data_IF_132583548004
#
_entry.id   IF_132583548004
#
_cell.length_a   1.000
_cell.length_b   1.000
_cell.length_c   1.000
_cell.angle_alpha   90.00
_cell.angle_beta   90.00
_cell.angle_gamma   90.00
#
_symmetry.space_group_name_H-M   'P 1'
#
loop_
_entity.id
_entity.type
_entity.pdbx_description
1 polymer ?
#
# COMPACT_ATOMS: atom_id res chain seq x y z
N UNK A 1 51.94 -50.61 -0.78
CA UNK A 1 52.02 -49.77 0.52
C UNK A 1 51.14 -48.57 0.11
N UNK A 2 49.30 -48.97 0.38
CA UNK A 2 48.40 -48.59 0.13
C UNK A 2 48.21 -47.11 1.02
N UNK A 3 48.04 -46.03 0.29
CA UNK A 3 47.89 -44.46 1.32
C UNK A 3 46.24 -44.38 0.91
N UNK A 4 45.15 -44.38 1.21
CA UNK A 4 43.91 -44.39 0.97
C UNK A 4 43.68 -42.67 1.59
N UNK A 5 43.84 -42.07 0.59
CA UNK A 5 42.74 -40.73 0.93
C UNK A 5 41.17 -40.82 1.65
N UNK A 6 40.90 -40.29 2.63
CA UNK A 6 39.15 -40.24 2.90
C UNK A 6 38.78 -38.95 2.33
N UNK A 7 37.92 -39.42 1.71
CA UNK A 7 36.94 -38.28 1.01
C UNK A 7 36.26 -37.40 1.89
N UNK A 8 36.00 -36.29 1.50
CA UNK A 8 35.55 -35.38 2.39
C UNK A 8 34.42 -34.79 1.93
N UNK A 9 33.26 -35.41 2.27
CA UNK A 9 31.71 -35.31 1.69
C UNK A 9 31.60 -33.75 2.66
N UNK A 10 31.94 -32.95 1.74
CA UNK A 10 30.93 -31.45 2.40
C UNK A 10 29.65 -31.72 2.29
N UNK A 11 28.35 -31.50 3.02
CA UNK A 11 27.34 -31.76 3.42
C UNK A 11 26.79 -30.93 2.20
N UNK A 12 26.22 -30.45 1.67
CA UNK A 12 25.36 -29.66 0.72
C UNK A 12 24.63 -28.37 1.45
N UNK A 13 24.75 -27.23 1.21
CA UNK A 13 24.27 -26.20 1.15
C UNK A 13 22.36 -26.54 1.21
N UNK A 14 21.52 -26.57 2.47
CA UNK A 14 20.15 -27.35 2.26
C UNK A 14 19.52 -25.84 2.38
N UNK A 15 18.53 -25.59 1.42
CA UNK A 15 17.78 -24.81 0.63
C UNK A 15 17.32 -24.55 2.08
N UNK A 16 17.49 -23.40 2.79
CA UNK A 16 16.88 -22.79 4.13
C UNK A 16 15.59 -22.19 3.49
N UNK A 17 14.42 -23.01 3.36
CA UNK A 17 13.51 -21.97 3.14
C UNK A 17 13.31 -21.20 4.09
N UNK A 18 12.72 -19.75 3.64
CA UNK A 18 12.49 -18.56 4.17
C UNK A 18 11.78 -18.64 5.37
N UNK A 19 12.09 -18.73 6.70
CA UNK A 19 11.67 -18.57 8.20
C UNK A 19 10.70 -17.60 7.90
N UNK A 20 9.64 -17.89 7.41
CA UNK A 20 7.57 -16.91 7.51
C UNK A 20 7.34 -17.83 8.86
N UNK A 21 7.82 -18.70 9.54
CA UNK A 21 7.25 -18.85 10.94
C UNK A 21 6.98 -17.62 12.04
N UNK A 22 8.11 -16.52 11.48
CA UNK A 22 7.71 -14.85 12.55
C UNK A 22 6.99 -14.16 12.23
N UNK A 23 6.07 -14.24 10.75
CA UNK A 23 5.65 -12.81 10.48
C UNK A 23 3.97 -13.40 10.84
N UNK A 24 3.47 -12.51 11.12
CA UNK A 24 2.56 -12.31 11.49
C UNK A 24 1.48 -10.72 11.10
N UNK A 25 0.20 -11.64 10.27
CA UNK A 25 -0.81 -10.52 9.38
C UNK A 25 -1.72 -10.31 10.81
N UNK A 26 -1.97 -9.11 11.25
CA UNK A 26 -3.24 -8.59 11.84
C UNK A 26 -3.54 -6.81 11.62
N UNK A 27 -4.43 -6.56 12.31
CA UNK A 27 -5.53 -5.16 11.79
C UNK A 27 -4.60 -4.52 12.33
N UNK A 28 -4.52 -3.22 11.45
CA UNK A 28 -3.40 -1.99 11.52
C UNK A 28 -4.23 -1.53 12.79
N UNK A 29 -3.73 -0.98 13.75
CA UNK A 29 -4.10 0.39 14.47
C UNK A 29 -3.31 1.91 14.18
N UNK A 30 -3.93 2.82 15.03
CA UNK A 30 -3.01 4.01 15.27
C UNK A 30 -2.06 4.18 15.52
N UNK A 31 -1.29 3.19 16.32
CA UNK A 31 -0.02 3.00 16.76
C UNK A 31 0.76 2.67 15.01
N UNK A 32 0.61 1.71 14.35
CA UNK A 32 1.34 1.49 13.32
C UNK A 32 1.24 2.68 12.57
N UNK A 33 0.41 3.54 12.40
CA UNK A 33 0.56 4.85 11.61
C UNK A 33 1.77 5.45 10.73
N UNK A 34 2.86 5.33 11.95
CA UNK A 34 4.23 5.92 11.73
C UNK A 34 5.02 4.54 10.61
N UNK A 35 4.51 3.30 11.21
CA UNK A 35 5.56 2.25 10.63
C UNK A 35 5.09 2.28 9.17
N UNK A 36 3.46 2.44 8.98
CA UNK A 36 2.98 2.21 7.46
C UNK A 36 3.27 3.84 6.95
N UNK A 37 3.52 4.68 7.11
CA UNK A 37 4.20 6.11 6.69
C UNK A 37 5.54 6.06 6.19
N UNK A 38 6.51 5.06 7.09
CA UNK A 38 7.67 5.25 6.53
C UNK A 38 7.48 3.89 5.38
N UNK A 39 7.08 2.85 5.67
CA UNK A 39 6.76 2.00 4.47
C UNK A 39 6.66 2.64 3.19
N UNK A 40 5.34 3.45 3.53
CA UNK A 40 4.69 4.08 1.98
C UNK A 40 6.02 4.94 1.28
N UNK A 41 6.73 5.46 2.15
CA UNK A 41 7.47 6.63 1.69
C UNK A 41 8.61 5.85 0.89
N UNK A 42 8.91 4.47 1.40
CA UNK A 42 9.83 3.87 0.96
C UNK A 42 9.62 3.21 -0.14
N UNK A 43 8.23 2.50 -0.65
CA UNK A 43 7.67 1.97 -1.95
C UNK A 43 7.45 2.65 -2.57
N UNK A 44 6.92 3.94 -2.53
CA UNK A 44 6.22 4.95 -3.06
C UNK A 44 7.19 6.28 -3.50
N UNK A 45 8.10 6.20 -3.61
CA UNK A 45 9.03 7.27 -3.96
C UNK A 45 8.65 8.07 -5.05
N UNK A 46 7.64 8.27 -5.90
CA UNK A 46 6.92 8.98 -7.05
C UNK A 46 5.38 9.29 -6.47
N UNK A 47 5.34 9.08 -5.02
CA UNK A 47 4.22 9.71 -4.41
C UNK A 47 4.17 10.89 -4.36
N UNK A 48 3.36 11.71 -4.52
CA UNK A 48 2.50 13.24 -3.86
C UNK A 48 2.34 13.24 -2.61
N UNK A 49 1.93 12.38 -2.04
CA UNK A 49 1.89 12.36 -1.13
C UNK A 49 3.11 12.04 -0.05
N UNK A 50 3.91 11.42 -0.61
CA UNK A 50 4.86 11.14 -0.16
C UNK A 50 5.73 12.68 -0.18
N UNK A 51 6.00 13.53 -1.08
CA UNK A 51 6.24 14.66 -1.37
C UNK A 51 5.97 15.65 -0.79
N UNK A 52 5.09 15.40 0.30
CA UNK A 52 4.38 16.61 1.58
C UNK A 52 4.65 15.92 2.42
N UNK A 53 5.65 15.01 2.82
CA UNK A 53 6.32 14.51 3.64
C UNK A 53 5.15 13.34 4.58
N UNK A 54 6.15 12.76 5.59
CA UNK A 54 6.04 11.55 6.53
C UNK A 54 4.24 11.63 7.23
N UNK A 55 4.36 13.11 7.67
CA UNK A 55 3.12 13.74 8.26
C UNK A 55 1.85 13.41 7.52
N UNK A 56 2.03 13.82 6.16
CA UNK A 56 1.01 13.85 5.33
C UNK A 56 0.70 12.63 5.12
N UNK A 57 1.06 11.89 4.82
CA UNK A 57 1.07 10.52 4.77
C UNK A 57 0.12 9.71 5.98
N UNK A 58 0.74 9.75 7.32
CA UNK A 58 -0.39 9.40 8.38
C UNK A 58 -1.30 9.62 8.23
N UNK A 59 -1.44 11.04 8.17
CA UNK A 59 -2.53 11.58 8.27
C UNK A 59 -3.80 11.42 7.30
N UNK A 60 -3.10 10.89 6.27
CA UNK A 60 -3.92 10.11 5.04
C UNK A 60 -4.20 8.57 5.18
N UNK A 61 -3.91 7.94 6.25
CA UNK A 61 -3.46 6.75 6.90
C UNK A 61 -4.76 6.22 7.75
N UNK A 62 -4.58 7.70 8.79
CA UNK A 62 -4.94 8.07 10.12
C UNK A 62 -7.06 8.28 9.14
N UNK A 63 -7.08 8.92 8.02
CA UNK A 63 -8.29 9.82 7.55
C UNK A 63 -8.84 8.17 6.69
N UNK A 64 -8.27 7.15 6.36
CA UNK A 64 -8.58 5.99 5.75
C UNK A 64 -9.51 5.18 6.75
N UNK A 65 -8.63 5.01 8.34
CA UNK A 65 -8.80 4.24 9.16
C UNK A 65 -9.85 4.83 10.38
N UNK A 66 -10.38 5.80 10.37
CA UNK A 66 -11.06 6.83 10.96
C UNK A 66 -12.36 7.15 10.70
N UNK A 67 -12.59 7.63 9.14
CA UNK A 67 -13.02 8.07 8.08
C UNK A 67 -14.34 6.91 7.92
N UNK A 68 -15.30 7.82 7.40
CA UNK A 68 -17.03 7.13 6.97
C UNK A 68 -16.56 5.88 5.77
N UNK A 69 -15.58 4.78 5.83
CA UNK A 69 -15.09 4.48 5.22
C UNK A 69 -15.25 2.65 5.75
N UNK A 70 -15.60 1.70 4.72
CA UNK A 70 -15.66 0.70 5.32
C UNK A 70 -14.51 -0.16 4.92
N UNK A 71 -12.96 0.00 5.83
CA UNK A 71 -11.82 -0.55 5.71
C UNK A 71 -11.18 -1.86 6.15
N UNK A 72 -10.43 -2.48 5.49
CA UNK A 72 -9.68 -3.61 5.68
C UNK A 72 -8.01 -2.76 5.79
N UNK A 73 -8.04 -2.42 6.88
CA UNK A 73 -6.19 -2.17 6.80
C UNK A 73 -5.45 -3.01 7.84
N UNK A 74 -4.70 -3.40 7.55
CA UNK A 74 -3.79 -4.60 7.29
C UNK A 74 -1.99 -4.09 7.79
N UNK A 75 -1.64 -4.95 8.74
CA UNK A 75 0.05 -4.59 8.68
C UNK A 75 0.00 -6.15 8.93
N UNK A 76 1.58 -6.11 8.71
CA UNK A 76 2.46 -7.07 8.75
C UNK A 76 3.79 -7.22 9.64
N UNK A 77 3.93 -7.78 10.63
CA UNK A 77 5.10 -7.82 11.57
C UNK A 77 6.30 -8.92 11.55
N UNK A 78 7.31 -8.43 11.69
CA UNK A 78 8.27 -9.91 11.77
C UNK A 78 8.74 -9.35 13.30
N UNK A 79 8.50 -9.72 13.94
CA UNK A 79 8.36 -9.35 16.25
C UNK A 79 7.60 -8.85 16.29
N UNK A 80 8.67 -7.81 16.32
CA UNK A 80 7.69 -6.25 16.81
C UNK A 80 7.88 -5.20 15.48
N UNK A 81 8.48 -5.50 14.52
CA UNK A 81 8.41 -4.83 13.60
C UNK A 81 7.97 -4.76 12.48
N UNK A 82 7.10 -3.98 12.01
CA UNK A 82 6.79 -3.33 10.96
C UNK A 82 6.87 -3.73 9.65
N UNK A 83 6.64 -4.71 9.04
CA UNK A 83 7.50 -4.93 7.76
C UNK A 83 6.69 -5.07 6.21
N UNK A 84 5.71 -4.62 6.65
CA UNK A 84 4.19 -4.71 5.05
C UNK A 84 2.66 -4.19 5.83
N UNK A 85 2.21 -3.54 4.75
CA UNK A 85 0.75 -3.48 5.46
C UNK A 85 0.11 -3.21 4.04
N UNK A 86 -1.38 -3.22 3.85
CA UNK A 86 -2.07 -3.56 3.16
C UNK A 86 -3.44 -2.52 3.41
N UNK A 87 -4.15 -1.88 2.75
CA UNK A 87 -5.28 -0.51 3.06
C UNK A 87 -6.05 -1.03 1.68
N UNK A 88 -7.71 -1.25 2.25
CA UNK A 88 -8.23 -2.09 1.14
C UNK A 88 -9.70 -2.12 2.07
N UNK A 89 -10.78 -1.82 0.99
CA UNK A 89 -11.84 -1.49 1.25
C UNK A 89 -12.57 -0.53 -0.02
N UNK A 90 -14.04 -0.16 0.11
CA UNK A 90 -14.67 1.21 -0.19
C UNK A 90 -14.38 2.67 0.43
N UNK A 91 -13.65 3.21 -0.85
CA UNK A 91 -12.79 3.97 -0.62
C UNK A 91 -13.57 5.54 -1.20
N UNK A 92 -15.09 5.16 -1.37
CA UNK A 92 -15.87 6.29 -2.06
C UNK A 92 -15.77 7.97 -1.63
N UNK A 93 -15.48 8.73 -2.28
CA UNK A 93 -14.78 10.01 -1.90
C UNK A 93 -13.53 10.35 -0.80
N UNK A 94 -12.81 9.20 -0.59
CA UNK A 94 -12.02 9.43 0.60
C UNK A 94 -11.10 9.85 0.23
N UNK A 95 -10.06 10.54 -0.86
CA UNK A 95 -9.42 11.81 -1.44
C UNK A 95 -10.37 13.15 -0.72
N UNK A 96 -10.99 13.31 -1.47
CA UNK A 96 -11.79 14.90 -1.48
C UNK A 96 -12.40 14.88 0.32
N UNK A 97 -12.55 13.52 0.63
CA UNK A 97 -12.72 13.79 2.38
C UNK A 97 -11.30 14.15 2.80
N UNK A 98 -10.61 13.67 2.89
CA UNK A 98 -9.08 13.74 3.00
C UNK A 98 -8.53 15.35 3.42
N UNK A 99 -8.56 15.64 2.05
CA UNK A 99 -8.42 17.11 1.35
C UNK A 99 -9.06 18.06 2.50
N UNK A 100 -10.41 17.75 1.87
CA UNK A 100 -11.21 19.43 3.11
C UNK A 100 -10.89 19.07 4.59
N UNK A 101 -11.12 17.64 5.30
CA UNK A 101 -10.48 17.76 6.56
C UNK A 101 -9.16 17.84 7.02
N UNK A 102 -8.15 17.92 6.21
CA UNK A 102 -6.66 18.10 6.38
C UNK A 102 -6.12 19.06 5.62
N UNK A 103 -7.09 20.26 4.98
CA UNK A 103 -7.04 21.28 4.36
C UNK A 103 -5.92 22.68 5.03
N UNK A 104 -6.06 22.82 5.95
CA UNK A 104 -5.06 23.54 6.40
C UNK A 104 -3.59 23.03 6.87
N UNK A 105 -3.66 21.74 7.04
CA UNK A 105 -2.45 21.40 7.43
C UNK A 105 -1.65 21.56 6.00
N UNK A 106 -2.45 20.81 4.74
CA UNK A 106 -1.86 20.76 3.39
C UNK A 106 -1.20 22.21 3.06
N UNK A 107 -2.68 23.20 2.90
CA UNK A 107 -1.79 24.73 3.11
C UNK A 107 -0.70 24.79 2.95
N UNK A 108 -0.56 24.98 4.65
CA UNK A 108 0.30 25.41 5.35
C UNK A 108 1.48 24.33 4.88
N UNK A 109 1.78 23.32 4.71
CA UNK A 109 2.32 22.27 4.65
C UNK A 109 3.18 22.53 2.74
N UNK A 110 2.28 22.78 1.71
CA UNK A 110 2.79 23.52 0.50
C UNK A 110 2.97 24.80 0.24
N UNK A 111 2.95 25.68 1.17
CA UNK A 111 3.39 27.16 1.67
C UNK A 111 4.93 26.87 2.07
N UNK A 112 5.17 25.91 3.14
CA UNK A 112 6.67 25.35 3.38
C UNK A 112 7.47 25.00 2.11
N UNK A 113 7.02 24.04 1.51
CA UNK A 113 7.77 23.10 0.48
C UNK A 113 7.14 23.63 -0.90
N UNK A 114 7.41 24.33 -1.63
CA UNK A 114 6.41 25.42 -2.60
C UNK A 114 7.50 24.52 -3.87
N UNK A 115 8.48 23.48 -3.82
CA UNK A 115 9.37 22.75 -4.55
C UNK A 115 8.06 21.57 -5.12
N UNK A 116 7.40 21.22 -4.26
CA UNK A 116 6.51 19.92 -4.55
C UNK A 116 5.42 20.32 -6.00
N UNK A 117 4.97 21.75 -5.95
CA UNK A 117 4.12 22.32 -6.79
C UNK A 117 5.21 22.48 -8.12
N UNK A 118 6.56 21.95 -8.03
CA UNK A 118 7.89 22.53 -9.06
C UNK A 118 7.52 21.24 -9.56
N UNK A 119 7.55 20.02 -8.84
CA UNK A 119 7.97 18.77 -9.34
C UNK A 119 6.59 18.02 -10.71
N UNK A 120 7.41 17.52 -11.35
CA UNK A 120 6.18 17.82 -12.98
C UNK A 120 4.76 17.43 -13.38
N UNK A 121 5.18 15.90 -12.27
CA UNK A 121 4.03 14.89 -11.88
C UNK A 121 2.82 15.59 -10.55
N UNK A 122 3.40 16.65 -9.85
CA UNK A 122 3.12 17.11 -8.95
C UNK A 122 1.98 18.00 -9.30
N UNK A 123 2.47 18.98 -10.26
CA UNK A 123 1.87 20.07 -10.82
C UNK A 123 0.91 19.54 -11.61
N UNK A 124 0.27 18.52 -12.39
CA UNK A 124 -0.20 17.95 -13.03
C UNK A 124 -1.66 17.82 -12.07
N UNK A 125 -0.96 16.61 -11.14
CA UNK A 125 -2.23 16.32 -10.13
C UNK A 125 -2.60 16.74 -9.00
N UNK A 126 -2.05 17.87 -8.43
CA UNK A 126 -2.29 18.98 -7.62
C UNK A 126 -3.53 20.01 -8.60
N UNK A 127 -3.06 19.95 -9.82
CA UNK A 127 -4.28 21.34 -10.49
C UNK A 127 -4.98 20.63 -10.82
N UNK A 128 -5.16 19.01 -10.77
CA UNK A 128 -6.19 18.21 -11.27
C UNK A 128 -7.16 18.21 -9.81
N UNK A 129 -6.16 18.82 -8.70
CA UNK A 129 -6.93 17.91 -7.13
C UNK A 129 -7.51 19.62 -6.57
N UNK A 130 -6.70 20.30 -7.25
CA UNK A 130 -7.89 22.03 -6.65
C UNK A 130 -8.84 22.41 -7.77
N UNK A 131 -8.67 21.68 -9.61
CA UNK A 131 -9.73 21.62 -10.48
C UNK A 131 -11.13 21.13 -9.86
N UNK A 132 -10.32 19.87 -8.82
CA UNK A 132 -11.54 18.99 -9.22
C UNK A 132 -12.39 19.69 -7.41
N UNK A 133 -11.54 20.82 -6.60
CA UNK A 133 -12.21 21.30 -5.21
C UNK A 133 -13.03 22.18 -5.78
N UNK A 134 -12.54 23.20 -6.63
CA UNK A 134 -13.03 24.62 -7.30
C UNK A 134 -14.41 24.22 -8.17
N UNK A 135 -14.41 23.21 -8.82
CA UNK A 135 -15.43 22.13 -9.44
C UNK A 135 -16.44 21.72 -8.57
N UNK A 136 -17.32 22.46 -8.07
CA UNK A 136 -18.48 21.56 -7.45
C UNK A 136 -18.74 20.34 -7.83
N UNK A 137 -18.35 19.24 -7.39
CA UNK A 137 -18.47 17.47 -7.69
C UNK A 137 -19.21 16.86 -8.55
N UNK A 138 -18.92 16.83 -9.68
CA UNK A 138 -19.77 16.34 -10.71
C UNK A 138 -19.05 15.32 -11.26
N UNK A 139 -17.98 14.90 -10.71
CA UNK A 139 -17.15 13.83 -11.71
C UNK A 139 -16.42 13.55 -10.61
N UNK A 140 -17.13 12.05 -10.12
CA UNK A 140 -16.86 10.85 -9.79
C UNK A 140 -15.87 10.07 -10.61
N UNK A 141 -15.00 9.57 -10.37
CA UNK A 141 -13.42 8.91 -11.88
C UNK A 141 -14.48 8.38 -12.55
N UNK A 142 -14.49 9.01 -13.48
CA UNK A 142 -15.32 7.71 -14.37
C UNK A 142 -13.81 6.50 -14.87
N UNK A 143 -13.54 5.58 -13.71
CA UNK A 143 -13.67 4.42 -13.98
C UNK A 143 -15.47 3.66 -14.88
N UNK A 144 -15.18 3.66 -15.85
CA UNK A 144 -16.55 2.98 -16.51
C UNK A 144 -16.91 2.13 -15.76
N UNK A 145 -18.59 2.58 -14.75
CA UNK A 145 -19.29 2.22 -13.57
C UNK A 145 -19.63 0.68 -14.38
N UNK A 146 -19.80 0.43 -15.63
CA UNK A 146 -19.84 -0.91 -16.09
C UNK A 146 -19.26 -2.08 -15.88
N UNK A 147 -17.90 -1.91 -15.66
CA UNK A 147 -16.53 -2.80 -15.54
C UNK A 147 -16.53 -3.26 -14.46
N UNK A 148 -17.09 -2.59 -13.34
CA UNK A 148 -16.59 -2.70 -12.04
C UNK A 148 -17.84 -3.22 -11.08
N UNK A 149 -17.89 -4.51 -10.26
CA UNK A 149 -19.01 -4.71 -9.81
C UNK A 149 -19.59 -3.93 -8.33
N UNK A 150 -20.96 -3.74 -8.31
CA UNK A 150 -21.49 -2.52 -7.58
C UNK A 150 -21.22 -3.23 -6.23
N UNK A 151 -20.66 -4.29 -5.53
CA UNK A 151 -20.21 -4.89 -4.69
C UNK A 151 -18.57 -4.97 -4.56
N UNK A 152 -17.49 -4.24 -4.77
CA UNK A 152 -16.43 -4.25 -5.36
C UNK A 152 -14.95 -3.76 -3.94
N UNK A 153 -13.95 -4.72 -3.71
CA UNK A 153 -13.24 -4.44 -2.61
C UNK A 153 -11.91 -3.73 -3.76
N UNK A 154 -11.78 -2.61 -3.18
CA UNK A 154 -10.79 -1.84 -3.86
C UNK A 154 -9.43 -2.12 -3.22
N UNK A 155 -8.04 -2.63 -3.47
CA UNK A 155 -6.77 -2.42 -2.81
C UNK A 155 -6.38 -0.77 -3.18
N UNK A 156 -5.97 -0.18 -1.75
CA UNK A 156 -5.64 0.97 -2.18
C UNK A 156 -4.52 1.52 -1.71
N UNK A 157 -3.64 0.88 -1.51
CA UNK A 157 -2.09 0.45 -1.26
C UNK A 157 -1.87 -0.90 -0.58
N UNK A 158 -0.41 -1.48 -0.86
CA UNK A 158 0.24 -2.45 -0.64
C UNK A 158 1.41 -2.82 -0.57
N UNK A 159 2.31 -2.58 0.18
CA UNK A 159 3.52 -2.36 0.18
C UNK A 159 4.67 -3.11 1.80
N UNK A 160 5.44 -3.90 1.09
CA UNK A 160 6.52 -4.66 1.64
C UNK A 160 8.29 -4.20 1.51
N UNK A 161 8.67 -3.77 3.22
CA UNK A 161 9.58 -3.73 3.23
C UNK A 161 10.60 -4.52 2.19
N UNK A 162 11.59 -3.74 1.25
CA UNK A 162 12.56 -3.72 0.62
C UNK A 162 13.54 -5.13 1.02
N UNK A 163 13.97 -4.95 2.32
CA UNK A 163 14.42 -5.73 2.96
C UNK A 163 13.81 -6.96 3.45
N UNK A 164 12.57 -7.38 3.19
CA UNK A 164 11.72 -8.44 3.75
C UNK A 164 10.87 -9.11 2.26
N UNK A 165 10.93 -8.37 1.63
CA UNK A 165 10.36 -8.96 0.08
C UNK A 165 10.81 -10.57 -0.16
N UNK A 166 10.06 -11.14 -0.63
CA UNK A 166 10.90 -12.69 -1.35
C UNK A 166 10.09 -13.52 0.19
N UNK A 167 9.92 -13.05 1.04
CA UNK A 167 9.56 -13.82 2.07
C UNK A 167 7.75 -14.27 2.15
N UNK A 168 6.99 -14.16 1.07
CA UNK A 168 5.63 -14.06 1.16
C UNK A 168 4.60 -13.08 1.46
N UNK A 169 5.13 -12.26 2.45
CA UNK A 169 4.45 -11.25 3.04
C UNK A 169 3.71 -10.60 2.31
N UNK A 170 3.90 -10.37 0.95
CA UNK A 170 2.98 -9.39 -0.08
C UNK A 170 1.67 -10.61 -0.01
N UNK A 171 2.04 -12.01 -0.37
CA UNK A 171 0.84 -12.96 -0.87
C UNK A 171 -0.06 -13.20 0.96
N UNK A 172 0.21 -12.90 1.91
CA UNK A 172 0.06 -13.41 3.51
C UNK A 172 -0.97 -11.57 3.15
N UNK A 173 -0.66 -10.68 2.77
CA UNK A 173 -1.36 -9.55 2.99
C UNK A 173 -2.76 -9.40 2.29
N UNK A 174 -2.42 -9.99 1.04
CA UNK A 174 -3.71 -10.24 0.43
C UNK A 174 -4.62 -11.05 0.10
N UNK A 175 -4.23 -12.51 1.07
CA UNK A 175 -4.43 -13.57 1.36
C UNK A 175 -5.57 -13.09 2.17
N UNK A 176 -5.32 -12.58 3.02
CA UNK A 176 -5.97 -11.73 4.11
C UNK A 176 -6.95 -11.00 3.50
N UNK A 177 -6.63 -10.15 2.79
CA UNK A 177 -7.42 -9.00 2.54
C UNK A 177 -8.68 -9.29 1.71
N UNK A 178 -8.08 -10.73 0.71
CA UNK A 178 -9.15 -11.48 0.16
C UNK A 178 -10.08 -12.28 0.86
N UNK A 179 -9.87 -13.13 2.09
CA UNK A 179 -10.39 -13.32 3.09
C UNK A 179 -11.53 -12.72 3.46
N UNK A 180 -11.37 -11.41 3.43
CA UNK A 180 -12.22 -10.26 4.52
C UNK A 180 -12.73 -9.54 3.29
N UNK A 181 -12.45 -9.67 2.32
CA UNK A 181 -13.46 -8.99 1.03
C UNK A 181 -14.69 -10.10 1.04
N UNK A 182 -14.21 -11.62 0.82
CA UNK A 182 -15.51 -12.38 0.67
C UNK A 182 -16.53 -12.88 1.45
N UNK A 183 -15.74 -12.51 3.53
CA UNK A 183 -16.40 -12.46 4.34
C UNK A 183 -17.58 -11.33 4.60
N UNK A 184 -17.38 -10.05 3.96
CA UNK A 184 -18.00 -8.82 3.51
C UNK A 184 -18.73 -9.20 2.57
N UNK A 185 -18.88 -10.39 1.92
CA UNK A 185 -19.87 -10.20 0.51
C UNK A 185 -19.36 -9.01 -0.45
N UNK A 186 -18.46 -9.25 -0.75
CA UNK A 186 -17.59 -8.70 -2.38
C UNK A 186 -17.84 -9.40 -3.25
N UNK A 187 -18.10 -9.22 -4.43
CA UNK A 187 -18.11 -9.80 -5.50
C UNK A 187 -17.32 -9.97 -6.36
N UNK A 188 -16.28 -8.79 -6.20
CA UNK A 188 -15.24 -8.96 -6.94
C UNK A 188 -13.89 -8.29 -6.32
N UNK A 189 -12.66 -7.87 -6.52
CA UNK A 189 -11.63 -7.17 -5.72
C UNK A 189 -10.58 -6.73 -6.84
N UNK A 190 -10.21 -5.62 -6.85
CA UNK A 190 -9.62 -4.68 -7.90
C UNK A 190 -8.36 -3.76 -6.89
N UNK A 191 -7.80 -3.69 -7.99
CA UNK A 191 -6.38 -2.50 -7.70
C UNK A 191 -6.22 -1.96 -9.09
N UNK A 192 -5.52 -0.75 -8.86
CA UNK A 192 -4.61 -0.29 -10.28
C UNK A 192 -3.42 -0.33 -9.60
N UNK A 193 -2.63 -0.83 -10.76
CA UNK A 193 -1.16 -0.21 -10.89
C UNK A 193 -0.62 0.00 -12.11
N UNK A 194 0.16 0.94 -11.66
CA UNK A 194 1.20 1.63 -13.18
C UNK A 194 1.72 0.48 -13.85
N UNK A 195 1.51 0.61 -15.43
CA UNK A 195 2.46 -0.58 -16.19
C UNK A 195 3.91 -0.47 -15.90
N UNK A 196 4.22 0.73 -15.73
CA UNK A 196 5.58 0.58 -15.32
C UNK A 196 6.49 -0.49 -14.83
N UNK A 197 5.54 -0.83 -13.70
CA UNK A 197 5.63 -1.31 -11.87
C UNK A 197 5.64 -2.89 -12.38
N UNK A 198 7.07 -3.19 -13.02
CA UNK A 198 6.94 -4.63 -13.57
C UNK A 198 6.74 -5.70 -12.40
N UNK A 199 7.56 -5.58 -11.19
CA UNK A 199 7.77 -6.60 -10.16
C UNK A 199 6.22 -6.50 -9.65
N UNK A 200 5.29 -5.47 -9.19
CA UNK A 200 3.91 -5.62 -8.47
C UNK A 200 3.14 -6.17 -10.33
N UNK A 201 3.25 -5.78 -11.37
CA UNK A 201 2.13 -6.29 -11.98
C UNK A 201 2.66 -8.20 -12.26
N UNK A 202 3.94 -8.24 -12.09
CA UNK A 202 4.47 -10.07 -12.11
C UNK A 202 3.71 -10.31 -10.70
N UNK A 203 3.77 -9.67 -9.76
CA UNK A 203 3.01 -10.20 -8.78
C UNK A 203 2.32 -10.43 -8.23
N UNK A 204 1.21 -9.42 -8.82
CA UNK A 204 -0.33 -9.69 -8.94
C UNK A 204 -0.87 -10.56 -9.93
N UNK A 205 -0.30 -11.26 -11.23
CA UNK A 205 -0.65 -12.07 -12.12
C UNK A 205 0.08 -13.49 -11.36
N UNK A 206 0.74 -13.55 -10.25
CA UNK A 206 1.43 -14.51 -9.32
C UNK A 206 -0.30 -15.33 -8.33
N UNK A 207 -1.05 -13.97 -8.63
CA UNK A 207 -2.05 -14.58 -7.56
C UNK A 207 -3.96 -15.06 -8.04
N UNK A 208 -3.57 -15.26 -9.77
CA UNK A 208 -4.79 -15.21 -10.50
C UNK A 208 -5.12 -14.45 -10.98
#
# INVERSE_FOLDING_TARGET
MSGTSPDSHRPGAADAEPDTSRIVVRDAGEGDLSAVAALHIDAFPDSVLGDLGVEAVRRNYRWQLQGPHDVAALVALDGDRAVGFLFGGVFRGSTIGFVKSERWFLLRRVARHPTVLLRGVGRRRITLAVRLLLRRSTAAQAEDPAAVPRRSFGVLAIAVDPSAQGRGIGGALMGEAHRRAVQGGFEAMHLTVHPTNTSAVAFYRSLG
#
